data_IF_581431374532
#
_entry.id   IF_581431374532
#
_cell.length_a   1.000
_cell.length_b   1.000
_cell.length_c   1.000
_cell.angle_alpha   90.00
_cell.angle_beta   90.00
_cell.angle_gamma   90.00
#
_symmetry.space_group_name_H-M   'P 1'
#
loop_
_entity.id
_entity.type
_entity.pdbx_description
1 polymer ?
#
# COMPACT_ATOMS: atom_id res chain seq x y z
N UNK A 1 -10.41 -0.29 -27.03
CA UNK A 1 -9.11 -0.25 -25.93
C UNK A 1 -9.46 0.32 -24.75
N UNK A 2 -9.78 -0.38 -23.80
CA UNK A 2 -9.90 0.40 -22.52
C UNK A 2 -9.10 0.21 -21.46
N UNK A 3 -8.93 1.67 -21.22
CA UNK A 3 -8.78 2.10 -19.87
C UNK A 3 -7.28 2.26 -19.70
N UNK A 4 -6.31 3.07 -19.70
CA UNK A 4 -5.45 3.50 -19.34
C UNK A 4 -6.02 4.91 -18.56
N UNK A 5 -6.87 5.17 -18.47
CA UNK A 5 -7.31 6.85 -18.12
C UNK A 5 -8.48 6.20 -16.69
N UNK A 6 -9.11 4.80 -16.83
CA UNK A 6 -9.91 4.13 -15.27
C UNK A 6 -8.57 4.36 -14.43
N UNK A 7 -7.55 3.69 -14.62
CA UNK A 7 -6.94 3.41 -13.26
C UNK A 7 -6.50 4.52 -12.58
N UNK A 8 -5.88 5.69 -13.09
CA UNK A 8 -6.08 7.04 -12.26
C UNK A 8 -7.21 7.56 -11.16
N UNK A 9 -8.47 6.84 -11.73
CA UNK A 9 -9.43 7.79 -10.83
C UNK A 9 -9.74 6.92 -9.77
N UNK A 10 -9.21 5.63 -9.43
CA UNK A 10 -9.36 4.20 -8.24
C UNK A 10 -8.13 4.96 -7.69
N UNK A 11 -7.30 5.31 -7.91
CA UNK A 11 -6.05 5.64 -6.47
C UNK A 11 -6.47 6.39 -5.51
N UNK A 12 -6.98 5.94 -4.21
CA UNK A 12 -7.31 6.97 -3.21
C UNK A 12 -9.00 6.74 -2.63
N UNK A 13 -9.45 5.60 -3.25
CA UNK A 13 -10.87 5.17 -2.83
C UNK A 13 -11.25 4.68 -1.70
N UNK A 14 -10.51 3.93 -1.10
CA UNK A 14 -10.15 3.36 0.15
C UNK A 14 -8.39 3.68 1.06
N UNK A 15 -7.74 3.42 0.54
CA UNK A 15 -6.18 4.04 0.84
C UNK A 15 -5.22 4.24 -0.23
N UNK A 16 -3.97 5.27 0.30
CA UNK A 16 -3.20 5.68 -0.57
C UNK A 16 -1.96 5.34 -0.22
N UNK A 17 -1.18 5.09 -0.98
CA UNK A 17 -0.05 4.38 -0.54
C UNK A 17 1.31 4.72 -1.22
N UNK A 18 2.56 5.50 -0.79
CA UNK A 18 4.09 5.98 -1.24
C UNK A 18 4.36 4.15 -1.30
N UNK A 19 4.99 3.51 -1.74
CA UNK A 19 5.67 2.22 -1.55
C UNK A 19 7.37 2.99 -2.48
N UNK A 20 8.50 3.10 -1.30
CA UNK A 20 9.68 3.20 -1.50
C UNK A 20 10.58 1.85 -1.77
N UNK A 21 10.94 1.19 -2.47
CA UNK A 21 12.01 0.37 -2.86
C UNK A 21 13.06 0.29 -2.51
N UNK A 22 13.89 -0.15 -2.05
CA UNK A 22 15.21 0.33 -1.70
C UNK A 22 16.18 -0.87 -2.19
N UNK A 23 15.76 -2.22 -1.94
CA UNK A 23 16.38 -3.24 -2.53
C UNK A 23 15.63 -4.50 -2.96
N UNK A 24 15.89 -5.33 -3.58
CA UNK A 24 15.67 -6.60 -4.16
C UNK A 24 16.91 -7.69 -3.78
N UNK A 25 16.36 -8.01 -2.93
CA UNK A 25 17.17 -9.55 -2.23
C UNK A 25 16.59 -10.74 -2.50
N UNK A 26 16.82 -12.01 -2.51
CA UNK A 26 16.17 -13.45 -2.58
C UNK A 26 14.84 -13.08 -3.20
N UNK A 27 15.03 -12.92 -4.88
CA UNK A 27 13.41 -12.41 -5.36
C UNK A 27 12.26 -11.78 -4.39
N UNK A 28 12.52 -10.75 -3.43
CA UNK A 28 11.64 -9.86 -2.51
C UNK A 28 11.61 -8.69 -2.64
N UNK A 29 11.35 -7.80 -2.57
CA UNK A 29 11.87 -6.46 -2.91
C UNK A 29 11.89 -6.08 -0.64
N UNK A 30 12.49 -5.09 -0.48
CA UNK A 30 12.66 -4.28 0.85
C UNK A 30 12.58 -2.94 0.40
N UNK A 31 11.83 -2.18 1.35
CA UNK A 31 11.89 -0.96 1.38
C UNK A 31 11.22 -0.50 2.64
N UNK A 32 10.12 0.60 2.12
CA UNK A 32 9.23 1.35 3.14
C UNK A 32 7.63 1.89 2.70
N UNK A 33 6.86 1.74 3.36
CA UNK A 33 5.64 1.87 2.31
C UNK A 33 4.54 2.83 3.74
N UNK A 34 4.76 4.17 2.52
CA UNK A 34 4.28 5.68 3.70
C UNK A 34 2.55 5.48 3.26
N UNK A 35 1.35 5.53 4.09
CA UNK A 35 -0.21 5.96 3.82
C UNK A 35 -0.02 7.31 3.89
N UNK A 36 -0.54 7.59 2.64
CA UNK A 36 -0.54 9.39 2.94
C UNK A 36 -1.85 9.61 3.79
N UNK A 37 -3.02 9.35 4.34
CA UNK A 37 -4.00 10.13 4.71
C UNK A 37 -3.39 9.54 6.16
N UNK A 38 -2.93 8.64 6.93
CA UNK A 38 -2.44 8.61 7.99
C UNK A 38 -1.28 9.15 8.68
N UNK A 39 -0.33 9.80 7.25
CA UNK A 39 1.11 9.82 7.87
C UNK A 39 1.93 8.65 8.21
N UNK A 40 1.28 7.89 8.42
CA UNK A 40 2.18 6.45 8.75
C UNK A 40 3.11 6.14 7.82
N UNK A 41 4.35 5.97 8.18
CA UNK A 41 5.27 5.44 7.64
C UNK A 41 5.87 3.80 7.78
N UNK A 42 6.01 2.57 7.46
CA UNK A 42 6.23 1.62 7.77
C UNK A 42 7.29 1.01 6.84
N UNK A 43 8.33 0.03 7.39
CA UNK A 43 9.32 -0.63 6.91
C UNK A 43 8.95 -2.35 6.40
N UNK A 44 9.16 -2.80 5.11
CA UNK A 44 8.55 -4.36 5.19
C UNK A 44 10.47 -4.69 4.51
N UNK A 45 10.46 -6.10 4.65
CA UNK A 45 11.71 -6.65 4.38
C UNK A 45 11.15 -8.09 3.65
N UNK A 46 9.67 -7.95 3.03
CA UNK A 46 8.98 -8.59 1.58
C UNK A 46 7.95 -8.07 1.21
N UNK A 47 7.87 -9.01 -0.24
CA UNK A 47 6.48 -8.43 -0.89
C UNK A 47 5.31 -8.91 0.26
N UNK A 48 5.28 -10.26 0.97
CA UNK A 48 4.15 -10.61 2.16
C UNK A 48 4.19 -9.98 3.42
N UNK A 49 5.29 -8.92 3.72
CA UNK A 49 5.26 -7.82 4.37
C UNK A 49 4.63 -6.98 3.95
N UNK A 50 4.81 -6.31 3.08
CA UNK A 50 3.92 -5.29 2.00
C UNK A 50 2.47 -5.39 2.24
N UNK A 51 2.13 -6.35 1.78
CA UNK A 51 0.85 -6.82 1.45
C UNK A 51 0.20 -7.24 2.88
N UNK A 52 0.53 -7.70 3.90
CA UNK A 52 0.22 -7.62 5.29
C UNK A 52 0.10 -6.32 5.88
N UNK A 53 0.58 -5.33 5.46
CA UNK A 53 0.68 -3.96 5.44
C UNK A 53 -0.43 -3.27 5.08
N UNK A 54 -0.57 -3.64 4.22
CA UNK A 54 -1.68 -2.87 3.51
C UNK A 54 -2.85 -2.97 3.89
N UNK A 55 -2.92 -4.85 3.79
CA UNK A 55 -4.38 -5.04 4.85
C UNK A 55 -4.46 -4.55 5.65
N UNK A 56 -3.54 -4.57 6.89
CA UNK A 56 -3.82 -4.16 8.13
C UNK A 56 -4.23 -2.43 8.13
N UNK A 57 -3.91 -2.29 6.78
CA UNK A 57 -4.17 -0.61 6.88
C UNK A 57 -5.81 -0.49 6.24
N UNK A 58 -6.54 -1.21 5.38
CA UNK A 58 -7.41 -1.24 4.98
C UNK A 58 -8.33 -2.13 5.92
N UNK A 59 -8.07 -2.78 6.66
CA UNK A 59 -8.69 -3.22 7.81
C UNK A 59 -9.33 -2.57 8.86
N UNK A 60 -8.50 -1.82 9.03
CA UNK A 60 -8.54 -0.63 10.10
C UNK A 60 -9.80 0.69 9.85
N UNK A 61 -10.04 0.79 8.19
CA UNK A 61 -11.01 1.22 8.08
C UNK A 61 -12.49 0.64 8.19
N UNK A 62 -12.28 -0.84 8.36
CA UNK A 62 -13.70 -1.58 8.21
C UNK A 62 -14.66 -1.49 9.50
N UNK A 63 -13.85 -1.21 10.50
CA UNK A 63 -14.63 -0.91 11.21
C UNK A 63 -14.88 0.33 12.29
N UNK A 64 -15.07 1.21 11.71
CA UNK A 64 -16.29 2.76 11.58
C UNK A 64 -17.30 3.23 11.14
N UNK A 65 -18.10 1.60 10.50
CA UNK A 65 -19.40 1.98 10.16
C UNK A 65 -19.77 0.90 11.22
N UNK A 66 -20.23 1.36 12.74
CA UNK A 66 -21.78 0.81 13.33
C UNK A 66 -21.85 1.80 14.41
#
# INVERSE_FOLDING_TARGET
>A
MKDEQDIKNQVGRKASFIVRVNSRQNATWQGSISWTEKGVTKHFRSALELLKLMDSALGDETMKDD
#
